data_IF_351188561455
#
_entry.id   IF_351188561455
#
_cell.length_a   1.000
_cell.length_b   1.000
_cell.length_c   1.000
_cell.angle_alpha   90.00
_cell.angle_beta   90.00
_cell.angle_gamma   90.00
#
_symmetry.space_group_name_H-M   'P 1'
#
loop_
_entity.id
_entity.type
_entity.pdbx_description
1 polymer ?
#
# COMPACT_ATOMS: atom_id res chain seq x y z
N UNK A 1 -14.69 -37.88 39.31
CA UNK A 1 -13.65 -36.83 38.18
C UNK A 1 -14.34 -35.45 37.78
N UNK A 2 -13.70 -34.67 38.52
CA UNK A 2 -13.77 -33.22 38.09
C UNK A 2 -13.30 -32.18 37.21
N UNK A 3 -14.04 -31.96 36.37
CA UNK A 3 -14.08 -31.22 35.25
C UNK A 3 -13.64 -30.23 35.82
N UNK A 4 -12.67 -29.61 35.02
CA UNK A 4 -11.45 -27.99 35.23
C UNK A 4 -12.19 -27.56 33.97
N UNK A 5 -13.22 -26.37 34.53
CA UNK A 5 -13.31 -25.39 33.35
C UNK A 5 -12.94 -24.56 33.17
N UNK A 6 -11.64 -24.41 32.16
CA UNK A 6 -11.00 -23.35 31.94
C UNK A 6 -11.24 -22.10 31.32
N UNK A 7 -11.87 -20.97 31.41
CA UNK A 7 -12.20 -20.02 30.60
C UNK A 7 -10.82 -19.45 29.82
N UNK A 8 -11.34 -19.87 28.59
CA UNK A 8 -10.21 -19.20 27.50
C UNK A 8 -10.62 -17.65 27.69
N UNK A 9 -10.59 -16.72 28.12
CA UNK A 9 -10.25 -15.10 27.29
C UNK A 9 -9.16 -15.10 26.75
N UNK A 10 -9.72 -14.94 25.41
CA UNK A 10 -8.65 -14.32 24.41
C UNK A 10 -9.01 -12.40 23.99
N UNK A 11 -8.92 -11.96 24.39
CA UNK A 11 -9.07 -11.12 23.99
C UNK A 11 -8.22 -10.57 22.60
N UNK A 12 -8.83 -9.92 21.61
CA UNK A 12 -7.61 -9.76 20.56
C UNK A 12 -7.80 -8.17 20.71
N UNK A 13 -6.38 -8.05 21.12
CA UNK A 13 -5.89 -6.58 21.32
C UNK A 13 -5.39 -5.99 19.92
N UNK A 14 -6.60 -5.43 19.13
CA UNK A 14 -6.01 -5.47 17.92
C UNK A 14 -5.30 -4.44 18.15
N UNK A 15 -4.29 -3.84 17.56
CA UNK A 15 -3.20 -2.61 17.06
C UNK A 15 -4.29 -1.24 17.25
N UNK A 16 -4.37 -0.79 18.19
CA UNK A 16 -4.77 0.65 18.44
C UNK A 16 -3.91 1.42 17.44
N UNK A 17 -4.20 2.05 16.45
CA UNK A 17 -4.26 2.83 15.43
C UNK A 17 -4.21 4.65 16.28
N UNK A 18 -2.91 4.40 16.63
CA UNK A 18 -2.36 5.67 17.02
C UNK A 18 -2.93 7.06 15.84
N UNK A 19 -4.34 7.26 16.18
CA UNK A 19 -5.14 8.70 16.04
C UNK A 19 -3.91 9.97 16.10
N UNK A 20 -3.51 10.16 14.35
CA UNK A 20 -3.14 11.65 14.23
C UNK A 20 -2.55 11.91 15.31
N UNK A 21 -1.60 12.04 15.20
CA UNK A 21 -0.65 12.74 15.35
C UNK A 21 -0.08 13.48 13.66
N UNK A 22 -0.99 14.24 13.09
CA UNK A 22 -0.87 15.10 11.97
C UNK A 22 0.88 16.42 12.70
N UNK A 23 1.65 15.60 12.29
CA UNK A 23 2.96 16.60 12.33
C UNK A 23 2.50 17.63 11.30
N UNK A 24 1.91 18.65 12.06
CA UNK A 24 2.46 20.31 11.43
C UNK A 24 3.55 20.54 11.26
N UNK A 25 4.58 19.94 9.98
CA UNK A 25 5.69 20.44 9.77
C UNK A 25 5.16 21.90 9.13
N UNK A 26 5.33 22.42 10.85
CA UNK A 26 5.22 24.28 10.25
C UNK A 26 6.13 24.39 9.22
N UNK A 27 5.24 24.88 8.62
CA UNK A 27 5.81 25.80 7.17
C UNK A 27 6.69 26.65 8.77
N UNK A 28 8.24 26.69 8.93
CA UNK A 28 8.85 27.48 8.99
C UNK A 28 8.69 28.72 8.52
N UNK A 29 7.24 29.51 8.61
CA UNK A 29 7.67 30.77 8.25
C UNK A 29 9.33 31.11 8.82
N UNK A 30 10.35 31.00 7.74
CA UNK A 30 11.57 31.58 8.35
C UNK A 30 11.28 32.92 8.00
N UNK A 31 10.84 33.73 8.94
CA UNK A 31 10.13 34.76 9.24
C UNK A 31 11.43 36.10 8.10
N UNK A 32 11.25 36.39 7.21
CA UNK A 32 12.08 37.13 6.12
C UNK A 32 12.39 38.29 7.06
N UNK A 33 13.26 38.08 8.34
CA UNK A 33 13.82 39.05 8.95
C UNK A 33 14.70 40.23 8.52
N UNK A 34 15.09 39.65 6.92
CA UNK A 34 16.38 40.53 6.32
C UNK A 34 15.24 40.77 5.06
N UNK A 35 14.02 40.67 5.20
CA UNK A 35 12.95 41.50 4.13
C UNK A 35 12.78 42.87 4.62
N UNK A 36 12.64 42.72 5.83
CA UNK A 36 12.15 43.95 7.12
C UNK A 36 13.12 45.30 6.39
N UNK A 37 14.41 44.78 6.55
CA UNK A 37 15.55 45.81 6.83
C UNK A 37 15.88 46.67 5.17
N UNK A 38 15.66 45.65 4.22
CA UNK A 38 15.85 45.85 2.98
C UNK A 38 14.47 46.94 2.60
N UNK A 39 13.49 46.45 3.16
CA UNK A 39 12.39 47.56 2.41
C UNK A 39 12.41 48.92 2.81
N UNK A 40 12.75 49.29 4.07
CA UNK A 40 13.19 50.42 4.34
C UNK A 40 14.14 51.61 3.81
N UNK A 41 15.55 50.58 2.78
CA UNK A 41 16.06 51.40 2.36
C UNK A 41 15.95 51.85 0.79
N UNK A 42 14.51 51.89 -0.02
CA UNK A 42 14.46 51.06 -1.25
C UNK A 42 13.05 52.45 -1.53
N UNK A 43 13.20 53.28 -0.75
CA UNK A 43 11.86 54.37 -0.85
C UNK A 43 12.24 55.08 -2.80
N UNK A 44 13.51 54.67 -2.95
CA UNK A 44 14.02 55.67 -4.52
C UNK A 44 14.22 54.98 -5.52
N UNK A 45 14.17 53.47 -5.65
CA UNK A 45 14.65 52.53 -6.62
C UNK A 45 13.44 51.58 -7.16
N UNK A 46 11.94 52.45 -7.79
CA UNK A 46 10.63 51.72 -8.06
C UNK A 46 11.38 50.51 -9.21
N UNK A 47 12.20 50.54 -9.81
CA UNK A 47 13.04 49.33 -11.19
C UNK A 47 13.78 48.31 -10.51
N UNK A 48 14.38 49.13 -9.35
CA UNK A 48 15.37 47.79 -8.61
C UNK A 48 14.49 46.85 -7.74
N UNK A 49 13.31 47.08 -6.80
CA UNK A 49 12.40 46.82 -6.45
C UNK A 49 12.00 44.91 -7.05
N UNK A 50 11.64 45.26 -8.28
CA UNK A 50 10.91 44.40 -8.85
C UNK A 50 11.49 43.48 -9.66
N UNK A 51 13.54 43.70 -9.78
CA UNK A 51 14.40 42.35 -10.27
C UNK A 51 14.75 41.65 -9.11
N UNK A 52 14.27 42.69 -7.73
CA UNK A 52 14.85 41.18 -6.68
C UNK A 52 13.79 40.26 -6.78
N UNK A 53 12.50 41.23 -6.28
CA UNK A 53 11.24 40.07 -6.46
C UNK A 53 10.97 39.32 -7.38
N UNK A 54 11.28 39.37 -8.40
CA UNK A 54 11.15 38.06 -9.72
C UNK A 54 12.42 37.25 -9.59
N UNK A 55 13.48 37.25 -8.86
CA UNK A 55 14.52 36.35 -8.21
C UNK A 55 13.95 35.96 -7.54
N UNK A 56 13.67 36.59 -6.26
CA UNK A 56 13.33 35.58 -5.11
C UNK A 56 11.72 34.83 -5.25
N UNK A 57 11.33 35.16 -5.95
CA UNK A 57 9.79 34.18 -6.52
C UNK A 57 10.20 33.33 -7.28
N UNK A 58 11.29 33.40 -8.31
CA UNK A 58 12.22 32.40 -8.90
C UNK A 58 12.44 31.48 -8.45
N UNK A 59 13.56 31.67 -7.34
CA UNK A 59 14.35 30.79 -6.25
C UNK A 59 13.13 29.98 -5.75
N UNK A 60 12.31 30.72 -5.21
CA UNK A 60 10.91 30.05 -4.50
C UNK A 60 10.09 29.01 -5.29
N UNK A 61 10.18 29.12 -6.32
CA UNK A 61 9.26 28.13 -7.43
C UNK A 61 10.22 26.90 -7.33
N UNK A 62 11.19 27.27 -7.65
CA UNK A 62 12.48 26.15 -8.18
C UNK A 62 12.50 25.29 -6.86
N UNK A 63 12.78 25.82 -5.70
CA UNK A 63 12.46 24.95 -4.64
C UNK A 63 11.07 24.34 -4.27
N UNK A 64 9.83 24.81 -4.29
CA UNK A 64 9.08 24.26 -3.95
C UNK A 64 8.81 23.05 -5.43
N UNK A 65 9.08 23.07 -6.33
CA UNK A 65 9.25 21.98 -7.30
C UNK A 65 10.08 20.91 -7.31
N UNK A 66 10.97 21.52 -6.41
CA UNK A 66 12.01 20.74 -6.14
C UNK A 66 11.81 19.84 -5.09
N UNK A 67 10.45 20.40 -4.22
CA UNK A 67 10.44 19.62 -2.98
C UNK A 67 8.89 18.76 -3.45
N UNK A 68 8.18 19.83 -4.06
CA UNK A 68 7.34 18.80 -4.27
C UNK A 68 7.33 17.21 -5.05
N UNK A 69 8.76 17.41 -5.91
CA UNK A 69 9.29 15.94 -6.83
C UNK A 69 9.92 15.09 -6.01
N UNK A 70 10.84 15.56 -4.72
CA UNK A 70 11.46 14.61 -3.53
C UNK A 70 10.73 13.92 -2.99
N UNK A 71 9.30 14.61 -2.86
CA UNK A 71 8.12 14.21 -1.90
C UNK A 71 7.14 12.92 -2.71
N UNK A 72 7.07 13.15 -4.45
CA UNK A 72 6.65 12.09 -4.94
C UNK A 72 7.50 11.00 -5.07
N UNK A 73 9.27 11.23 -5.02
CA UNK A 73 9.76 10.03 -5.07
C UNK A 73 9.67 9.20 -4.51
N UNK A 74 9.69 9.97 -2.91
CA UNK A 74 10.00 9.04 -1.82
C UNK A 74 8.47 8.38 -1.76
N UNK A 75 7.22 9.22 -1.83
CA UNK A 75 6.00 8.19 -1.62
C UNK A 75 6.01 7.07 -2.86
N UNK A 76 6.79 7.11 -4.15
CA UNK A 76 6.76 5.86 -4.71
C UNK A 76 7.60 4.90 -4.37
N UNK A 77 8.76 5.19 -3.84
CA UNK A 77 9.83 4.41 -2.64
C UNK A 77 9.18 3.55 -1.93
N UNK A 78 7.94 4.37 -1.22
CA UNK A 78 7.49 3.62 -0.27
C UNK A 78 6.65 2.43 -0.66
N UNK A 79 5.82 2.82 -1.96
CA UNK A 79 5.10 2.16 -2.74
C UNK A 79 5.74 0.89 -3.12
N UNK A 80 6.62 1.27 -4.06
CA UNK A 80 7.42 0.19 -4.15
C UNK A 80 8.30 -1.02 -3.12
N UNK A 81 8.52 -0.32 -2.14
CA UNK A 81 8.20 -0.89 -0.73
C UNK A 81 7.33 -1.72 -0.53
N UNK A 82 6.04 -1.53 -0.22
CA UNK A 82 4.86 -1.92 0.17
C UNK A 82 4.86 -2.91 -0.75
N UNK A 83 4.75 -3.04 -2.63
CA UNK A 83 4.73 -4.37 -3.21
C UNK A 83 5.69 -5.37 -2.82
N UNK A 84 6.72 -4.87 -2.83
CA UNK A 84 8.05 -6.55 -2.63
C UNK A 84 7.19 -6.82 -1.31
N UNK A 85 6.85 -6.15 -0.46
CA UNK A 85 6.83 -6.88 1.33
C UNK A 85 5.47 -7.69 0.56
N UNK A 86 4.76 -7.36 -0.35
CA UNK A 86 3.28 -8.07 -0.16
C UNK A 86 3.48 -9.11 -1.35
N UNK A 87 4.64 -9.15 -2.34
CA UNK A 87 5.64 -10.29 -2.80
C UNK A 87 5.75 -11.42 -2.47
N UNK A 88 6.60 -10.58 -0.82
CA UNK A 88 7.03 -11.64 -0.01
C UNK A 88 5.84 -12.73 0.72
N UNK A 89 4.97 -11.71 1.34
CA UNK A 89 4.09 -12.19 1.69
C UNK A 89 2.90 -13.17 0.94
N UNK A 90 2.84 -12.79 -0.12
CA UNK A 90 1.73 -13.84 -1.43
C UNK A 90 2.63 -15.44 -1.46
N UNK A 91 4.29 -15.32 -1.83
CA UNK A 91 4.87 -16.70 -1.63
C UNK A 91 4.68 -17.26 -0.21
N UNK A 92 4.85 -16.42 0.99
CA UNK A 92 4.59 -17.37 2.13
C UNK A 92 3.20 -17.73 2.58
N UNK A 93 1.74 -16.94 1.64
CA UNK A 93 1.15 -17.56 1.26
C UNK A 93 0.63 -19.19 0.70
N UNK A 94 1.71 -18.97 -0.51
CA UNK A 94 2.01 -20.38 -1.56
C UNK A 94 2.41 -21.23 -0.99
N UNK A 95 3.34 -20.76 0.16
CA UNK A 95 3.91 -21.96 0.72
C UNK A 95 3.35 -22.87 1.67
N UNK A 96 1.97 -21.65 2.16
CA UNK A 96 1.09 -22.32 3.46
C UNK A 96 0.27 -23.29 2.50
N UNK A 97 -0.28 -23.14 1.51
CA UNK A 97 -1.19 -23.78 0.71
C UNK A 97 -0.34 -25.17 0.45
N UNK A 98 0.82 -24.91 0.14
CA UNK A 98 1.62 -25.98 -0.32
C UNK A 98 1.90 -27.09 0.97
N UNK A 99 2.18 -26.55 2.23
CA UNK A 99 2.06 -27.09 3.54
C UNK A 99 0.59 -27.81 3.93
N UNK A 100 -0.62 -27.03 3.64
CA UNK A 100 -1.89 -27.58 3.84
C UNK A 100 -2.10 -28.85 2.96
N UNK A 101 -1.26 -29.12 1.61
CA UNK A 101 -1.36 -29.83 0.58
C UNK A 101 -0.68 -31.27 1.82
N UNK A 102 0.71 -30.86 1.95
CA UNK A 102 1.03 -32.27 2.82
C UNK A 102 0.70 -32.42 3.64
N UNK A 103 0.16 -31.59 4.97
CA UNK A 103 -0.35 -32.46 5.96
C UNK A 103 -1.85 -33.12 5.35
N UNK A 104 -2.41 -32.46 4.79
CA UNK A 104 -3.72 -33.33 4.39
C UNK A 104 -3.27 -34.93 3.77
N UNK A 105 -2.30 -34.97 3.17
CA UNK A 105 -2.01 -36.19 2.34
C UNK A 105 -1.01 -37.20 3.61
N UNK A 106 -0.91 -36.73 4.57
CA UNK A 106 -0.43 -37.66 5.97
C UNK A 106 -1.26 -37.58 6.62
N UNK A 107 -2.70 -36.67 7.00
CA UNK A 107 -3.52 -37.14 7.44
C UNK A 107 -4.28 -38.36 7.41
N UNK A 108 -4.60 -38.21 5.81
CA UNK A 108 -4.92 -39.43 4.72
C UNK A 108 -4.24 -40.64 5.38
N UNK A 109 -3.16 -40.61 5.21
CA UNK A 109 -2.10 -41.47 5.17
C UNK A 109 -2.16 -42.36 6.50
N UNK A 110 -2.28 -41.81 7.48
CA UNK A 110 -2.50 -41.78 9.17
C UNK A 110 -3.92 -42.61 9.19
N UNK A 111 -5.15 -41.75 8.74
CA UNK A 111 -6.19 -42.22 8.29
C UNK A 111 -6.32 -43.73 8.01
N UNK A 112 -5.59 -44.12 6.58
CA UNK A 112 -5.90 -45.33 5.92
C UNK A 112 -5.32 -46.09 6.46
N UNK A 113 -4.23 -46.34 7.46
CA UNK A 113 -3.64 -46.97 8.07
C UNK A 113 -4.38 -47.30 9.32
N UNK A 114 -5.08 -46.63 10.21
CA UNK A 114 -5.83 -46.90 11.28
C UNK A 114 -6.84 -47.76 10.77
N UNK A 115 -7.65 -47.44 9.88
CA UNK A 115 -8.88 -47.90 8.92
C UNK A 115 -8.46 -49.36 8.70
N UNK A 116 -7.67 -49.32 8.04
CA UNK A 116 -6.97 -50.84 7.74
C UNK A 116 -6.59 -51.94 8.80
N UNK A 117 -6.13 -51.35 10.21
CA UNK A 117 -6.14 -51.95 11.54
C UNK A 117 -7.40 -52.78 12.06
N UNK A 118 -8.34 -51.40 12.09
CA UNK A 118 -9.84 -51.81 11.75
C UNK A 118 -10.50 -52.28 11.69
N UNK A 119 -10.07 -52.43 10.15
CA UNK A 119 -10.76 -53.75 9.34
C UNK A 119 -10.49 -54.87 9.22
N UNK A 120 -8.74 -54.95 9.96
CA UNK A 120 -7.93 -56.35 10.21
C UNK A 120 -8.68 -56.97 11.10
N UNK A 121 -8.94 -56.04 12.44
CA UNK A 121 -9.44 -57.07 13.73
C UNK A 121 -10.46 -57.05 13.75
N UNK A 122 -11.32 -56.65 13.10
CA UNK A 122 -13.26 -56.88 12.46
C UNK A 122 -12.99 -58.05 11.69
N UNK A 123 -11.99 -58.21 10.69
CA UNK A 123 -11.99 -59.46 10.38
C UNK A 123 -11.84 -60.88 10.78
N UNK A 124 -10.38 -60.57 11.78
CA UNK A 124 -9.88 -61.63 13.32
C UNK A 124 -11.12 -61.89 13.77
N UNK A 125 -11.99 -60.60 14.43
CA UNK A 125 -12.89 -61.21 15.64
C UNK A 125 -13.95 -61.94 14.88
N UNK A 126 -14.35 -61.49 13.62
CA UNK A 126 -15.62 -62.61 13.13
C UNK A 126 -15.18 -63.99 12.91
N UNK A 127 -13.89 -64.28 12.26
CA UNK A 127 -13.38 -65.44 12.06
C UNK A 127 -13.24 -66.22 13.09
N UNK A 128 -12.83 -65.29 14.43
CA UNK A 128 -12.88 -66.30 15.88
C UNK A 128 -14.19 -66.39 16.25
N UNK A 129 -15.11 -65.79 15.57
CA UNK A 129 -16.62 -66.02 15.86
C UNK A 129 -17.26 -67.27 14.74
N UNK A 130 -16.19 -68.02 14.66
CA UNK A 130 -16.76 -68.91 13.50
C UNK A 130 -17.43 -68.32 12.30
N UNK A 131 -17.88 -67.05 11.68
CA UNK A 131 -18.26 -66.32 10.73
C UNK A 131 -17.44 -66.61 9.47
N UNK A 132 -18.23 -67.09 8.27
CA UNK A 132 -17.68 -66.79 6.76
C UNK A 132 -17.70 -65.65 6.60
N UNK A 133 -16.38 -65.03 6.20
CA UNK A 133 -16.20 -63.40 5.87
C UNK A 133 -16.21 -63.43 4.53
N UNK A 134 -16.82 -63.89 3.62
CA UNK A 134 -17.71 -63.61 2.55
C UNK A 134 -19.28 -63.54 1.75
N UNK A 135 -19.77 -63.85 3.46
CA UNK A 135 -21.29 -64.44 3.10
C UNK A 135 -22.35 -63.90 4.48
N UNK A 136 -22.84 -63.73 4.19
CA UNK A 136 -24.03 -62.91 5.05
C UNK A 136 -23.66 -61.45 6.01
N UNK A 137 -23.83 -61.70 6.78
CA UNK A 137 -24.08 -60.48 7.74
C UNK A 137 -22.26 -60.31 8.05
N UNK A 138 -21.44 -60.97 8.18
CA UNK A 138 -20.06 -60.52 8.35
C UNK A 138 -19.37 -59.97 7.04
N UNK A 139 -20.27 -59.90 5.81
CA UNK A 139 -19.53 -59.60 4.47
C UNK A 139 -20.17 -57.90 4.59
N UNK A 140 -21.75 -57.95 4.90
CA UNK A 140 -22.57 -56.82 5.14
C UNK A 140 -21.61 -55.23 6.05
N UNK A 141 -21.00 -55.97 6.80
CA UNK A 141 -20.07 -55.09 8.15
C UNK A 141 -19.08 -54.85 7.47
N UNK A 142 -18.22 -55.95 7.14
CA UNK A 142 -17.25 -55.14 6.33
C UNK A 142 -17.39 -54.61 4.96
N UNK A 143 -18.21 -54.71 4.76
CA UNK A 143 -18.49 -53.79 3.37
C UNK A 143 -19.03 -52.57 4.07
N UNK A 144 -19.87 -52.51 4.83
CA UNK A 144 -19.59 -50.87 5.72
C UNK A 144 -18.46 -49.94 6.28
N UNK A 145 -17.93 -50.34 6.38
CA UNK A 145 -16.52 -50.38 7.33
C UNK A 145 -15.49 -50.04 6.11
N UNK A 146 -15.85 -50.57 4.70
CA UNK A 146 -15.12 -49.73 3.62
C UNK A 146 -15.99 -49.11 2.75
N UNK A 147 -17.06 -48.67 2.92
CA UNK A 147 -17.94 -47.42 2.70
C UNK A 147 -17.56 -46.40 3.44
N UNK A 148 -17.95 -46.54 5.17
CA UNK A 148 -17.26 -45.04 5.82
C UNK A 148 -15.53 -44.68 5.57
N UNK A 149 -14.73 -45.90 5.58
CA UNK A 149 -13.73 -45.15 4.77
C UNK A 149 -13.56 -44.62 3.77
N UNK A 150 -13.93 -44.93 2.69
CA UNK A 150 -14.15 -44.17 1.59
C UNK A 150 -14.99 -42.87 1.97
N UNK A 151 -15.82 -43.00 2.42
CA UNK A 151 -16.40 -41.45 2.97
C UNK A 151 -15.88 -40.36 4.05
N UNK A 152 -15.23 -41.25 4.42
CA UNK A 152 -14.31 -40.12 5.52
C UNK A 152 -12.63 -39.57 4.34
N UNK A 153 -12.36 -40.52 3.76
CA UNK A 153 -11.51 -40.29 2.53
C UNK A 153 -11.78 -38.95 2.15
N UNK A 154 -13.06 -39.22 1.51
CA UNK A 154 -13.80 -37.95 0.84
C UNK A 154 -13.86 -36.75 1.02
N UNK A 155 -14.29 -36.72 2.81
CA UNK A 155 -14.05 -35.50 3.83
C UNK A 155 -12.74 -35.45 4.18
N UNK A 156 -11.82 -36.06 4.63
CA UNK A 156 -10.58 -35.37 3.80
C UNK A 156 -9.90 -34.38 3.13
N UNK A 157 -9.75 -35.23 2.04
CA UNK A 157 -9.50 -34.70 0.92
C UNK A 157 -10.33 -33.20 0.24
N UNK A 158 -11.89 -33.61 0.76
CA UNK A 158 -12.54 -31.71 0.38
C UNK A 158 -12.24 -30.93 1.51
N UNK A 159 -12.22 -31.03 2.60
CA UNK A 159 -11.51 -30.53 4.04
C UNK A 159 -9.89 -29.74 3.48
N UNK A 160 -9.25 -30.54 2.83
CA UNK A 160 -8.04 -30.11 2.26
C UNK A 160 -8.02 -29.38 1.61
N UNK A 161 -8.83 -29.61 -0.06
CA UNK A 161 -8.85 -28.87 -1.10
C UNK A 161 -9.40 -27.30 -0.71
N UNK A 162 -9.90 -27.31 0.78
CA UNK A 162 -10.62 -26.05 0.29
C UNK A 162 -9.85 -25.54 1.41
N UNK A 163 -8.97 -25.74 2.64
CA UNK A 163 -8.13 -24.90 3.28
C UNK A 163 -7.00 -24.68 2.09
N UNK A 164 -6.75 -25.24 1.19
CA UNK A 164 -5.73 -24.94 0.43
C UNK A 164 -6.15 -24.10 -0.49
N UNK A 165 -7.17 -24.35 -1.25
CA UNK A 165 -7.83 -23.31 -1.47
C UNK A 165 -7.65 -21.75 -1.32
N UNK A 166 -8.59 -21.58 0.10
CA UNK A 166 -8.36 -20.45 1.30
C UNK A 166 -7.08 -20.29 1.02
N UNK A 167 -6.34 -20.52 1.42
CA UNK A 167 -4.50 -19.97 1.12
C UNK A 167 -4.18 -19.56 -0.09
N UNK A 168 -4.81 -19.83 -1.43
CA UNK A 168 -4.73 -19.74 -2.43
C UNK A 168 -5.15 -18.22 -2.90
N UNK A 169 -6.28 -18.22 -2.56
CA UNK A 169 -6.97 -16.97 -2.52
C UNK A 169 -6.68 -15.90 -2.22
N UNK A 170 -5.98 -15.96 -0.84
CA UNK A 170 -5.41 -15.14 0.36
C UNK A 170 -3.95 -15.11 -0.48
N UNK A 171 -3.41 -15.56 -0.96
CA UNK A 171 -2.43 -15.47 -1.96
C UNK A 171 -1.92 -14.79 -3.23
N UNK A 172 -3.38 -15.17 -4.06
CA UNK A 172 -3.40 -14.12 -4.90
C UNK A 172 -4.25 -12.22 -4.72
N UNK A 173 -5.23 -12.43 -3.58
CA UNK A 173 -5.26 -10.97 -2.82
C UNK A 173 -4.15 -10.13 -2.53
N UNK A 174 -3.24 -10.98 -2.14
CA UNK A 174 -2.03 -10.24 -1.86
C UNK A 174 -1.36 -9.78 -3.05
N UNK A 175 -1.09 -11.01 -3.95
CA UNK A 175 -0.66 -10.53 -4.90
C UNK A 175 -1.28 -9.48 -5.93
N UNK A 176 -2.47 -9.27 -5.94
CA UNK A 176 -3.32 -8.25 -6.26
C UNK A 176 -2.67 -6.77 -5.83
N UNK A 177 -2.67 -7.19 -4.53
CA UNK A 177 -2.38 -5.87 -3.95
C UNK A 177 -0.91 -5.31 -4.20
N UNK A 178 -0.03 -6.25 -4.52
CA UNK A 178 1.35 -5.88 -4.52
C UNK A 178 1.35 -5.20 -6.05
N UNK A 179 0.46 -5.77 -6.98
CA UNK A 179 0.59 -5.28 -8.42
C UNK A 179 0.15 -3.91 -8.51
N UNK A 180 -0.96 -3.56 -7.50
CA UNK A 180 -1.66 -2.04 -7.38
C UNK A 180 -0.73 -1.30 -7.11
N UNK A 181 0.19 -1.58 -5.73
CA UNK A 181 1.20 -0.70 -4.84
C UNK A 181 2.18 -0.67 -6.11
N UNK A 182 2.55 -1.38 -6.96
CA UNK A 182 3.77 -1.47 -7.75
C UNK A 182 3.70 -0.60 -9.45
N UNK A 183 2.36 -0.14 -9.49
CA UNK A 183 1.60 0.33 -10.56
C UNK A 183 1.22 2.03 -9.86
N UNK A 184 0.62 2.20 -8.99
CA UNK A 184 0.95 3.49 -8.10
C UNK A 184 2.22 4.11 -7.84
N UNK A 185 3.67 3.39 -7.63
CA UNK A 185 4.80 3.46 -6.99
C UNK A 185 4.86 4.12 -9.05
N UNK A 186 5.14 3.56 -10.15
CA UNK A 186 5.33 4.04 -11.24
C UNK A 186 4.80 5.27 -11.65
N UNK A 187 3.25 5.27 -11.61
CA UNK A 187 2.10 6.43 -11.60
C UNK A 187 3.22 7.89 -11.21
N UNK A 188 3.53 7.40 -9.68
CA UNK A 188 3.81 8.83 -9.17
C UNK A 188 5.04 8.69 -9.31
N UNK A 189 6.39 8.16 -9.81
CA UNK A 189 7.44 8.31 -10.65
C UNK A 189 7.35 9.01 -12.09
N UNK A 190 6.36 8.52 -12.74
CA UNK A 190 6.29 9.19 -13.99
C UNK A 190 5.72 11.04 -13.78
N UNK A 191 4.56 10.91 -12.39
CA UNK A 191 4.53 12.31 -12.24
C UNK A 191 5.43 13.18 -11.80
N UNK A 192 5.99 12.54 -10.97
CA UNK A 192 7.18 13.23 -10.46
C UNK A 192 8.35 13.57 -11.73
N UNK A 193 8.85 12.93 -12.68
CA UNK A 193 9.12 12.97 -13.94
C UNK A 193 8.43 14.62 -14.48
N UNK A 194 7.32 14.41 -14.75
CA UNK A 194 7.02 15.77 -15.35
C UNK A 194 6.87 17.00 -14.48
N UNK A 195 7.56 16.94 -13.43
CA UNK A 195 7.82 18.54 -12.63
C UNK A 195 9.16 18.66 -12.85
N UNK A 196 9.44 19.45 -13.91
CA UNK A 196 10.91 20.29 -13.75
C UNK A 196 10.87 21.62 -13.37
N UNK A 197 11.83 21.24 -11.74
CA UNK A 197 12.04 22.74 -11.24
C UNK A 197 12.34 23.91 -12.20
N UNK A 198 13.23 23.78 -13.14
CA UNK A 198 13.92 24.52 -13.68
C UNK A 198 12.42 25.49 -15.32
N UNK A 199 11.73 24.67 -15.31
CA UNK A 199 10.81 25.15 -16.03
C UNK A 199 9.52 26.04 -14.82
N UNK A 200 9.69 25.43 -13.67
CA UNK A 200 8.54 26.03 -12.55
C UNK A 200 9.28 28.08 -12.51
N UNK A 201 10.61 28.07 -12.19
CA UNK A 201 11.56 28.98 -12.41
C UNK A 201 11.46 30.14 -13.32
N UNK A 202 11.68 29.66 -14.65
CA UNK A 202 11.54 30.10 -15.94
C UNK A 202 10.23 30.46 -15.94
N UNK A 203 9.21 30.01 -15.98
CA UNK A 203 7.52 30.34 -16.10
C UNK A 203 7.13 31.65 -14.81
N UNK A 204 8.19 31.51 -13.85
CA UNK A 204 8.12 32.82 -12.73
C UNK A 204 8.76 33.47 -12.94
N UNK A 205 9.81 33.41 -13.80
CA UNK A 205 10.56 34.77 -14.31
C UNK A 205 10.34 35.30 -15.68
N UNK A 206 9.28 34.82 -16.06
CA UNK A 206 8.50 35.51 -17.33
C UNK A 206 7.73 35.86 -17.00
N UNK A 207 6.73 35.14 -16.22
CA UNK A 207 5.70 36.22 -15.66
C UNK A 207 6.27 37.15 -14.72
N UNK A 208 7.03 37.23 -14.14
CA UNK A 208 7.61 39.20 -13.43
C UNK A 208 8.21 39.51 -14.34
N UNK A 209 8.85 39.39 -15.74
CA UNK A 209 8.96 40.09 -17.07
C UNK A 209 7.88 40.89 -17.49
N UNK A 210 6.81 40.66 -17.58
CA UNK A 210 5.55 40.71 -18.49
C UNK A 210 4.84 41.69 -17.95
N UNK A 211 4.90 41.71 -15.97
CA UNK A 211 4.77 42.42 -14.88
C UNK A 211 5.21 43.72 -14.73
N UNK A 212 7.13 43.69 -14.96
CA UNK A 212 7.56 44.62 -15.08
C UNK A 212 7.07 45.29 -16.11
N UNK A 213 7.52 44.63 -17.36
CA UNK A 213 6.88 45.83 -18.72
C UNK A 213 5.59 46.23 -18.76
N UNK A 214 4.57 45.15 -18.47
CA UNK A 214 3.14 46.67 -18.33
C UNK A 214 3.30 47.38 -17.08
N UNK A 215 4.06 47.76 -15.99
CA UNK A 215 4.27 48.43 -15.04
C UNK A 215 5.24 49.74 -15.57
N UNK A 216 6.31 49.69 -16.38
CA UNK A 216 7.25 50.59 -17.58
C UNK A 216 6.07 51.28 -18.60
N UNK A 217 5.16 50.28 -18.66
CA UNK A 217 4.15 50.93 -20.19
C UNK A 217 3.18 51.93 -19.35
N UNK A 218 2.84 51.35 -18.04
CA UNK A 218 1.95 52.79 -17.30
C UNK A 218 2.77 53.84 -16.57
N UNK A 219 3.58 53.67 -16.14
CA UNK A 219 4.47 54.96 -15.66
C UNK A 219 4.90 55.59 -16.74
N UNK A 220 5.41 54.99 -17.95
CA UNK A 220 5.24 56.40 -19.43
C UNK A 220 4.18 56.88 -19.56
N UNK A 221 2.72 56.21 -19.83
CA UNK A 221 1.41 57.33 -19.99
C UNK A 221 0.97 57.81 -19.00
N UNK A 222 1.76 57.82 -17.31
CA UNK A 222 1.57 58.56 -16.64
C UNK A 222 2.59 59.71 -16.82
N UNK A 223 3.95 59.89 -17.12
CA UNK A 223 4.94 60.96 -17.32
C UNK A 223 4.22 61.65 -18.93
N UNK A 224 3.58 61.28 -19.69
CA UNK A 224 2.98 61.61 -21.09
C UNK A 224 1.81 62.72 -20.21
N UNK A 225 0.54 62.31 -19.30
CA UNK A 225 -0.13 62.98 -19.43
C UNK A 225 0.18 64.02 -18.51
N UNK A 226 1.23 63.73 -17.60
CA UNK A 226 1.67 64.98 -16.40
C UNK A 226 2.62 65.95 -17.47
N UNK A 227 3.15 65.46 -18.47
CA UNK A 227 3.80 66.80 -19.25
C UNK A 227 3.01 67.27 -20.20
N UNK A 228 2.02 66.58 -20.72
CA UNK A 228 0.75 67.17 -21.67
C UNK A 228 0.10 68.41 -20.58
N UNK A 229 -0.02 68.31 -19.36
CA UNK A 229 -1.03 69.27 -18.47
C UNK A 229 0.02 69.99 -18.17
N UNK A 230 1.39 70.16 -18.23
CA UNK A 230 2.33 71.25 -18.15
C UNK A 230 2.23 72.72 -19.21
N UNK A 231 2.17 71.32 -20.18
CA UNK A 231 2.02 72.40 -21.41
C UNK A 231 0.80 73.55 -21.38
N UNK A 232 -0.24 72.60 -20.81
CA UNK A 232 -1.54 73.46 -20.92
C UNK A 232 -1.73 75.20 -19.81
N UNK A 233 -0.92 74.73 -19.12
CA UNK A 233 -0.44 75.64 -18.27
C UNK A 233 0.18 77.37 -18.27
N UNK A 234 0.51 77.57 -20.11
CA UNK A 234 1.10 78.89 -20.39
C UNK A 234 0.13 79.51 -21.11
#
# INVERSE_FOLDING_TARGET
MAVVNVPFSTSPTGPTLLSGQSYAIGAGTMAPSFASSFAQAMTVAGPIASIFGATTGAIGSFYAAQSQQNQLKMQAQNQRFAAEMATINQRGAEFTAGQIGREGQARFGAYSMRAGQARASAQAALAARGAVLGVGSAKEVIGSMDLMKEIDRLNINAATVREQEAARLQAFNIGTQATMAGISAKNLESTAGTIYPGLAAGTSLLGSATDIAGQWARNRRLEELLMGVSQQRI
#
